data_IF_196702259425
#
_entry.id   IF_196702259425
#
_cell.length_a   1.000
_cell.length_b   1.000
_cell.length_c   1.000
_cell.angle_alpha   90.00
_cell.angle_beta   90.00
_cell.angle_gamma   90.00
#
_symmetry.space_group_name_H-M   'P 1'
#
loop_
_entity.id
_entity.type
_entity.pdbx_description
1 polymer ?
#
# COMPACT_ATOMS: atom_id res chain seq x y z
N UNK A 1 18.26 -12.26 -40.85
CA UNK A 1 18.49 -10.63 -40.73
C UNK A 1 17.40 -10.31 -40.13
N UNK A 2 17.29 -9.41 -38.85
CA UNK A 2 15.91 -9.04 -38.29
C UNK A 2 15.55 -7.77 -38.76
N UNK A 3 14.25 -7.02 -38.15
CA UNK A 3 14.54 -6.63 -36.60
C UNK A 3 12.87 -7.44 -36.16
N UNK A 4 12.70 -7.62 -35.33
CA UNK A 4 12.10 -7.54 -34.17
C UNK A 4 11.61 -6.25 -33.62
N UNK A 5 10.22 -6.26 -33.92
CA UNK A 5 9.57 -5.15 -33.33
C UNK A 5 8.74 -5.30 -31.95
N UNK A 6 9.49 -4.54 -30.87
CA UNK A 6 8.85 -4.36 -29.88
C UNK A 6 7.16 -3.95 -29.47
N UNK A 7 6.59 -5.03 -28.93
CA UNK A 7 5.40 -4.90 -28.16
C UNK A 7 5.41 -3.83 -27.60
N UNK A 8 4.94 -2.93 -27.91
CA UNK A 8 4.23 -1.62 -26.82
C UNK A 8 4.03 -2.29 -25.46
N UNK A 9 4.06 -1.28 -24.89
CA UNK A 9 3.89 -1.12 -23.09
C UNK A 9 2.17 -1.52 -23.02
N UNK A 10 2.01 -2.50 -22.26
CA UNK A 10 0.29 -2.81 -22.01
C UNK A 10 -0.33 -1.87 -20.76
N UNK A 11 -1.42 -0.53 -21.15
CA UNK A 11 -1.77 -0.01 -20.47
C UNK A 11 -3.01 -0.96 -20.12
N UNK A 12 -2.95 -1.16 -18.62
CA UNK A 12 -4.26 -1.97 -18.35
C UNK A 12 -3.99 -2.29 -16.55
N UNK A 13 -4.53 -1.28 -16.17
CA UNK A 13 -4.95 -1.07 -14.44
C UNK A 13 -6.45 -0.69 -14.37
N UNK A 14 -7.60 -1.10 -13.72
CA UNK A 14 -8.31 -0.98 -13.84
C UNK A 14 -8.44 -0.23 -12.21
N UNK A 15 -8.54 0.89 -12.04
CA UNK A 15 -8.53 1.57 -11.08
C UNK A 15 -10.15 2.00 -10.69
N UNK A 16 -10.52 1.25 -10.71
CA UNK A 16 -12.25 1.31 -10.15
C UNK A 16 -12.65 2.82 -8.87
N UNK A 17 -11.80 4.23 -10.26
CA UNK A 17 -12.27 5.04 -9.16
C UNK A 17 -13.42 6.22 -10.21
N UNK A 18 -14.13 6.57 -10.57
CA UNK A 18 -15.25 7.50 -10.82
C UNK A 18 -14.24 9.07 -10.94
N UNK A 19 -13.57 9.66 -11.90
CA UNK A 19 -13.54 11.30 -12.51
C UNK A 19 -12.48 11.59 -12.56
N UNK A 20 -11.87 12.35 -13.73
CA UNK A 20 -11.15 12.67 -13.84
C UNK A 20 -9.96 13.90 -13.99
N UNK A 21 -8.70 14.15 -14.72
CA UNK A 21 -8.21 14.75 -15.10
C UNK A 21 -7.16 15.36 -14.01
N UNK A 22 -5.47 15.13 -14.71
CA UNK A 22 -4.76 16.29 -14.41
C UNK A 22 -3.43 15.64 -14.49
N UNK A 23 -2.86 15.26 -15.70
CA UNK A 23 -1.43 15.82 -16.73
C UNK A 23 -0.49 15.47 -15.61
N UNK A 24 0.58 14.86 -15.39
CA UNK A 24 2.53 15.33 -16.07
C UNK A 24 3.35 14.21 -15.35
N UNK A 25 3.61 13.59 -16.55
CA UNK A 25 4.90 13.06 -16.15
C UNK A 25 6.00 14.55 -16.09
N UNK A 26 7.26 13.90 -15.08
CA UNK A 26 8.69 14.43 -15.44
C UNK A 26 9.34 13.16 -14.54
N UNK A 27 10.28 12.79 -15.29
CA UNK A 27 11.62 11.95 -14.93
C UNK A 27 12.66 12.95 -14.76
N UNK A 28 13.44 12.33 -13.57
CA UNK A 28 15.08 11.88 -13.80
C UNK A 28 15.74 11.97 -12.38
N UNK A 29 16.80 11.09 -12.63
CA UNK A 29 17.41 11.22 -11.67
C UNK A 29 18.42 10.30 -10.52
N UNK A 30 18.31 8.63 -10.66
CA UNK A 30 19.41 8.26 -9.42
C UNK A 30 20.64 8.87 -9.70
N UNK A 31 21.33 9.34 -8.87
CA UNK A 31 22.65 8.72 -8.41
C UNK A 31 22.95 7.87 -7.08
N UNK A 32 23.85 7.16 -6.84
CA UNK A 32 24.72 6.95 -5.71
C UNK A 32 24.13 7.03 -4.31
N UNK A 33 24.29 5.66 -3.69
CA UNK A 33 24.63 4.97 -2.99
C UNK A 33 25.34 5.51 -1.85
N UNK A 34 25.34 6.31 -0.76
CA UNK A 34 26.80 6.67 0.02
C UNK A 34 26.08 6.15 1.67
N UNK A 35 26.79 4.65 1.90
CA UNK A 35 26.99 4.25 2.61
C UNK A 35 27.85 5.22 4.13
N UNK A 36 26.61 5.47 5.45
CA UNK A 36 27.49 6.72 6.40
C UNK A 36 28.32 5.46 7.84
N UNK A 37 29.21 5.38 8.36
CA UNK A 37 29.99 5.33 9.05
C UNK A 37 28.77 5.00 10.38
N UNK A 38 28.78 4.13 11.08
CA UNK A 38 27.69 4.33 12.56
C UNK A 38 28.50 4.86 13.25
N UNK A 39 27.93 6.75 13.53
CA UNK A 39 28.19 7.71 14.66
C UNK A 39 28.00 6.75 15.99
N UNK A 40 29.45 7.36 16.22
CA UNK A 40 29.43 6.57 17.94
C UNK A 40 28.08 6.69 18.96
N UNK A 41 27.72 5.72 19.51
CA UNK A 41 26.52 6.12 20.64
C UNK A 41 27.18 6.74 21.86
N UNK A 42 26.71 7.97 22.01
CA UNK A 42 26.57 8.80 23.26
C UNK A 42 25.52 8.86 23.42
N UNK A 43 24.84 8.42 24.86
CA UNK A 43 24.13 8.35 25.68
C UNK A 43 22.85 9.59 25.99
N UNK A 44 21.93 9.36 26.10
CA UNK A 44 21.13 10.29 25.88
C UNK A 44 20.47 10.33 27.61
N UNK A 45 21.34 11.44 27.93
CA UNK A 45 20.10 11.98 29.39
C UNK A 45 19.11 12.06 29.37
N UNK A 46 18.32 12.03 30.03
CA UNK A 46 16.59 12.02 29.91
C UNK A 46 16.49 13.47 30.20
N UNK A 47 15.62 14.22 29.35
CA UNK A 47 14.89 14.68 29.37
C UNK A 47 13.77 14.96 28.20
N UNK A 48 12.30 14.74 28.95
CA UNK A 48 11.31 13.75 27.83
C UNK A 48 11.13 15.76 27.05
N UNK A 49 10.95 16.06 25.94
CA UNK A 49 10.07 16.90 25.13
C UNK A 49 8.61 16.52 25.79
N UNK A 50 8.50 17.61 26.28
CA UNK A 50 6.28 17.88 26.00
C UNK A 50 6.49 18.06 24.42
N UNK A 51 5.29 17.09 24.35
CA UNK A 51 4.36 17.20 23.14
C UNK A 51 4.00 18.14 23.01
N UNK A 52 4.00 19.13 22.32
CA UNK A 52 3.07 20.49 21.98
C UNK A 52 2.91 19.90 20.24
N UNK A 53 1.85 19.56 20.24
CA UNK A 53 1.35 19.64 18.63
C UNK A 53 1.57 18.63 17.82
N UNK A 54 1.45 17.71 17.85
CA UNK A 54 1.46 16.45 17.25
C UNK A 54 0.14 15.85 16.64
N UNK A 55 0.07 16.57 15.27
CA UNK A 55 -1.26 15.79 14.50
C UNK A 55 -0.63 14.26 14.52
N UNK A 56 -1.69 13.33 14.47
CA UNK A 56 -1.65 12.64 14.21
C UNK A 56 -1.41 12.08 13.02
N UNK A 57 -0.17 10.53 12.90
CA UNK A 57 0.13 10.58 11.47
C UNK A 57 -0.87 9.60 10.26
N UNK A 58 -0.75 9.69 9.49
CA UNK A 58 -1.39 9.38 8.18
C UNK A 58 -1.22 8.10 8.42
N UNK A 59 -1.52 6.96 8.65
CA UNK A 59 -1.56 5.64 8.09
C UNK A 59 -2.09 5.22 7.00
N UNK A 60 -1.23 4.17 6.40
CA UNK A 60 -1.72 3.52 5.19
C UNK A 60 -1.45 1.64 5.81
N UNK A 61 -3.04 1.04 5.36
CA UNK A 61 -2.24 -0.16 6.03
C UNK A 61 -2.70 -0.95 4.50
N UNK A 62 -1.35 -2.08 4.38
CA UNK A 62 -1.24 -2.91 3.29
C UNK A 62 -1.41 -4.33 3.81
N UNK A 63 -2.02 -5.02 2.56
CA UNK A 63 -2.51 -6.00 2.84
C UNK A 63 -2.87 -6.95 1.47
N UNK A 64 -1.80 -8.28 1.66
CA UNK A 64 -1.85 -8.79 0.13
C UNK A 64 -2.99 -10.19 0.84
N UNK A 65 -3.99 -10.29 -0.60
CA UNK A 65 -4.86 -11.62 -0.38
C UNK A 65 -4.69 -12.24 -1.86
N UNK A 66 -4.98 -13.66 -1.15
CA UNK A 66 -5.17 -14.05 -2.37
C UNK A 66 -5.97 -15.78 -1.92
N UNK A 67 -6.52 -15.67 -2.19
CA UNK A 67 -8.17 -16.67 -2.02
C UNK A 67 -8.48 -16.22 -0.07
N UNK A 68 -8.62 -15.29 0.28
CA UNK A 68 -8.65 -14.95 1.26
C UNK A 68 -9.78 -15.02 1.92
N UNK A 69 -11.36 -15.66 1.24
CA UNK A 69 -12.77 -15.53 1.34
C UNK A 69 -13.30 -15.55 2.77
N UNK A 70 -12.77 -16.61 3.62
CA UNK A 70 -13.03 -16.91 4.68
C UNK A 70 -12.51 -15.60 6.09
N UNK A 71 -11.12 -15.38 5.77
CA UNK A 71 -10.93 -14.26 6.62
C UNK A 71 -10.80 -12.70 6.53
N UNK A 72 -10.53 -12.14 5.13
CA UNK A 72 -10.62 -11.23 5.15
C UNK A 72 -11.49 -10.55 5.50
N UNK A 73 -12.96 -10.55 5.68
CA UNK A 73 -13.84 -9.67 6.08
C UNK A 73 -13.68 -9.53 7.48
N UNK A 74 -13.05 -10.10 8.65
CA UNK A 74 -12.88 -10.45 9.92
C UNK A 74 -11.79 -9.41 10.13
N UNK A 75 -10.50 -9.82 9.20
CA UNK A 75 -9.42 -8.62 9.06
C UNK A 75 -9.77 -7.52 8.92
N UNK A 76 -10.44 -6.97 8.12
CA UNK A 76 -11.14 -5.47 7.47
C UNK A 76 -11.63 -4.94 9.16
N UNK A 77 -12.95 -5.98 9.71
CA UNK A 77 -14.11 -5.60 10.44
C UNK A 77 -12.83 -4.95 11.69
N UNK A 78 -12.46 -6.09 11.91
CA UNK A 78 -11.07 -5.54 12.74
C UNK A 78 -10.16 -4.48 13.09
N UNK A 79 -9.70 -4.08 11.47
CA UNK A 79 -9.22 -2.77 11.29
C UNK A 79 -10.08 -1.49 11.40
N UNK A 80 -11.53 -1.98 10.92
CA UNK A 80 -12.37 -0.76 10.91
C UNK A 80 -12.85 -0.18 12.75
N UNK A 81 -13.05 -1.49 13.42
CA UNK A 81 -13.50 -1.28 14.62
C UNK A 81 -12.18 -0.47 15.88
N UNK A 82 -10.95 0.26 14.81
CA UNK A 82 -9.74 0.65 15.44
C UNK A 82 -10.37 2.36 15.40
N UNK A 83 -9.75 2.69 16.65
CA UNK A 83 -10.00 4.32 16.74
C UNK A 83 -9.02 5.10 16.01
N UNK A 84 -7.87 5.18 15.41
CA UNK A 84 -7.03 5.35 14.44
C UNK A 84 -7.57 5.51 12.97
N UNK A 85 -7.50 6.71 12.48
CA UNK A 85 -7.40 7.20 11.71
C UNK A 85 -6.55 6.98 10.44
N UNK A 86 -7.04 5.71 9.28
CA UNK A 86 -6.04 5.41 8.26
C UNK A 86 -7.02 4.59 7.10
N UNK A 87 -6.00 4.63 6.18
CA UNK A 87 -6.35 4.04 4.73
C UNK A 87 -6.11 2.32 4.72
N UNK A 88 -6.83 1.56 3.86
CA UNK A 88 -6.28 0.24 3.82
C UNK A 88 -6.51 0.04 2.03
N UNK A 89 -5.03 -0.38 1.78
CA UNK A 89 -5.07 -1.14 0.87
C UNK A 89 -5.02 -2.53 0.51
N UNK A 90 -5.88 -3.02 0.06
CA UNK A 90 -6.17 -4.48 -0.15
C UNK A 90 -5.53 -4.78 -1.93
N UNK A 91 -4.53 -5.46 -1.73
CA UNK A 91 -4.14 -6.16 -2.87
C UNK A 91 -4.72 -7.42 -3.52
N UNK A 92 -5.15 -7.50 -4.06
CA UNK A 92 -6.05 -8.93 -4.53
C UNK A 92 -5.10 -9.33 -5.42
N UNK A 93 -4.03 -10.20 -5.22
CA UNK A 93 -3.34 -11.26 -6.09
C UNK A 93 -3.87 -12.45 -7.08
N UNK A 94 -5.06 -11.80 -7.68
CA UNK A 94 -5.13 -12.50 -8.53
C UNK A 94 -6.45 -13.90 -8.06
N UNK A 95 -6.65 -13.33 -6.84
CA UNK A 95 -7.97 -14.43 -6.09
C UNK A 95 -9.00 -14.82 -7.08
N UNK A 96 -9.46 -16.22 -7.07
CA UNK A 96 -10.57 -17.19 -7.43
C UNK A 96 -11.69 -16.08 -7.69
N UNK A 97 -12.28 -15.88 -6.15
CA UNK A 97 -13.43 -15.10 -6.27
C UNK A 97 -12.86 -13.28 -5.87
N UNK A 98 -13.26 -12.35 -6.74
CA UNK A 98 -12.43 -11.33 -6.10
C UNK A 98 -12.62 -10.35 -4.97
N UNK A 99 -11.56 -9.95 -4.45
CA UNK A 99 -11.78 -9.82 -2.92
C UNK A 99 -12.49 -8.26 -2.45
N UNK A 100 -12.93 -7.60 -3.74
CA UNK A 100 -14.33 -6.65 -4.25
C UNK A 100 -15.34 -7.30 -3.76
N UNK A 101 -15.59 -8.62 -4.34
CA UNK A 101 -17.06 -8.67 -3.84
C UNK A 101 -17.49 -8.91 -2.30
N UNK A 102 -16.21 -9.48 -1.96
CA UNK A 102 -16.65 -9.19 -0.62
C UNK A 102 -16.39 -8.22 0.53
N UNK A 103 -15.86 -6.87 -0.27
CA UNK A 103 -15.97 -5.56 0.60
C UNK A 103 -16.85 -4.38 -0.24
N UNK A 104 -17.66 -5.17 -0.73
CA UNK A 104 -18.78 -3.60 -1.34
C UNK A 104 -19.58 -2.82 -0.28
N UNK A 105 -20.02 -2.11 -0.10
CA UNK A 105 -20.21 -1.20 0.69
C UNK A 105 -20.22 -1.09 2.28
N UNK A 106 -18.35 -1.86 1.96
CA UNK A 106 -17.80 -1.28 3.92
C UNK A 106 -17.64 -0.18 4.42
N UNK A 107 -16.17 0.60 3.69
CA UNK A 107 -16.03 1.85 3.72
C UNK A 107 -15.26 2.40 2.63
N UNK A 108 -15.26 3.87 2.63
CA UNK A 108 -14.51 4.60 1.54
C UNK A 108 -13.45 4.40 1.99
N UNK A 109 -12.66 3.73 2.90
CA UNK A 109 -11.17 3.82 3.40
C UNK A 109 -10.89 3.14 2.53
N UNK A 110 -11.50 2.04 2.54
CA UNK A 110 -10.87 0.70 1.38
C UNK A 110 -10.44 0.98 0.06
N UNK A 111 -9.15 0.73 -0.22
CA UNK A 111 -8.57 0.68 -1.81
C UNK A 111 -8.42 -0.64 -1.93
N UNK A 112 -8.59 -1.21 -3.02
CA UNK A 112 -8.63 -2.39 -3.59
C UNK A 112 -8.05 -2.54 -4.72
N UNK A 113 -6.64 -2.95 -5.15
CA UNK A 113 -5.52 -3.17 -6.42
C UNK A 113 -6.30 -4.84 -6.39
N UNK A 114 -6.21 -4.77 -8.12
CA UNK A 114 -6.06 -6.47 -8.42
C UNK A 114 -5.24 -6.54 -9.08
N UNK A 115 -4.30 -7.62 -9.41
CA UNK A 115 -3.28 -8.18 -9.88
C UNK A 115 -3.83 -9.40 -10.96
N UNK A 116 -3.16 -9.31 -12.10
CA UNK A 116 -3.73 -9.87 -13.22
C UNK A 116 -3.09 -11.73 -13.44
N UNK A 117 -2.42 -11.97 -12.15
CA UNK A 117 -1.79 -13.19 -12.02
C UNK A 117 -1.11 -13.21 -10.63
N UNK A 118 -0.92 -14.55 -9.87
CA UNK A 118 -0.77 -14.27 -8.58
C UNK A 118 0.99 -14.17 -8.59
N UNK A 119 1.58 -13.37 -8.14
CA UNK A 119 2.55 -12.89 -8.16
C UNK A 119 3.68 -12.89 -6.68
N UNK A 120 2.50 -13.43 -5.52
CA UNK A 120 3.01 -13.50 -4.29
C UNK A 120 2.83 -12.29 -3.64
N UNK A 121 3.07 -12.46 -2.16
CA UNK A 121 2.72 -11.17 -1.41
C UNK A 121 3.67 -10.19 -1.03
N UNK A 122 4.58 -10.24 -1.50
CA UNK A 122 5.74 -9.26 -1.86
C UNK A 122 5.96 -8.42 -2.75
N UNK A 123 5.39 -9.37 -3.74
CA UNK A 123 5.09 -8.16 -5.20
C UNK A 123 3.69 -7.17 -5.56
N UNK A 124 2.55 -7.99 -4.47
CA UNK A 124 1.34 -7.61 -4.47
C UNK A 124 1.39 -6.13 -3.06
N UNK A 125 2.42 -6.23 -1.92
CA UNK A 125 2.75 -5.56 -1.14
C UNK A 125 3.26 -4.50 -1.88
N UNK A 126 4.20 -4.54 -3.03
CA UNK A 126 5.59 -3.62 -3.56
C UNK A 126 3.68 -2.77 -4.35
N UNK A 127 3.27 -3.47 -5.10
CA UNK A 127 1.80 -3.04 -5.78
C UNK A 127 0.73 -1.91 -5.22
N UNK A 128 0.66 -1.96 -3.90
CA UNK A 128 0.64 -0.84 -3.06
C UNK A 128 1.18 -0.13 -2.58
N UNK A 129 2.20 -0.21 -2.42
CA UNK A 129 3.28 0.86 -1.42
C UNK A 129 3.70 1.69 -2.82
N UNK A 130 4.15 1.48 -4.29
CA UNK A 130 3.80 2.43 -5.55
C UNK A 130 2.24 3.35 -5.09
N UNK A 131 1.76 2.61 -4.62
CA UNK A 131 -0.23 3.52 -4.52
C UNK A 131 -0.10 4.24 -3.41
N UNK A 132 0.45 4.20 -2.45
CA UNK A 132 0.99 4.65 -1.33
C UNK A 132 1.61 5.76 -1.39
N UNK A 133 2.96 5.70 -1.90
CA UNK A 133 3.93 7.06 -2.31
C UNK A 133 3.24 8.07 -3.31
N UNK A 134 1.94 7.71 -3.80
CA UNK A 134 1.34 8.88 -4.73
C UNK A 134 0.25 9.69 -3.36
N UNK A 135 -0.08 9.00 -2.30
CA UNK A 135 -0.90 9.51 -1.34
C UNK A 135 0.38 10.84 -0.07
N UNK A 136 -0.32 10.80 0.80
CA UNK A 136 0.44 11.74 1.97
C UNK A 136 0.10 11.42 3.33
N UNK A 137 1.36 10.01 3.24
CA UNK A 137 1.18 9.21 4.35
C UNK A 137 2.31 9.19 5.30
N UNK A 138 2.57 9.57 6.70
CA UNK A 138 3.51 9.32 7.28
C UNK A 138 3.94 8.00 8.06
N UNK A 139 3.05 7.10 7.95
CA UNK A 139 3.43 5.91 8.45
C UNK A 139 2.74 4.72 7.47
N UNK A 140 3.41 3.31 7.05
CA UNK A 140 2.81 2.13 6.46
C UNK A 140 2.95 0.88 7.62
N UNK A 141 1.97 0.48 7.95
CA UNK A 141 1.80 -0.76 8.19
C UNK A 141 1.89 -1.76 7.42
N UNK A 142 1.90 -3.77 7.77
CA UNK A 142 1.46 -4.61 7.10
C UNK A 142 0.92 -5.35 7.85
N UNK A 143 -0.23 -6.06 7.41
CA UNK A 143 -1.40 -7.17 8.17
C UNK A 143 -1.58 -8.13 7.15
N UNK A 144 -1.73 -9.26 7.51
CA UNK A 144 -1.95 -10.37 6.73
C UNK A 144 -3.74 -10.55 6.57
N UNK A 145 -4.30 -10.82 5.67
CA UNK A 145 -5.21 -11.19 4.75
C UNK A 145 -5.98 -12.22 5.97
N UNK A 146 -5.39 -12.49 6.83
CA UNK A 146 -5.68 -13.75 7.81
C UNK A 146 -5.77 -13.12 9.35
N UNK A 147 -4.98 -11.78 9.27
CA UNK A 147 -4.96 -11.88 10.91
C UNK A 147 -5.96 -10.84 11.46
N UNK A 148 -6.77 -10.59 12.35
CA UNK A 148 -7.35 -9.54 13.41
C UNK A 148 -6.15 -8.79 14.32
N UNK A 149 -7.03 -7.36 14.11
CA UNK A 149 -6.25 -6.46 14.25
C UNK A 149 -6.84 -5.83 16.07
#
# INVERSE_FOLDING_TARGET
MGPRMIKSLDPCFQVVRLSLLGRGLRTLGSPALAVRKPLGRRGVSGASPRCEGSEMPKVAVVMAAYNAEKTIRAAVDGLLSTRIPYDVYIVDDCSTVPVSSYMSGISDRIIILRTKQNSGPARARNEALQRILQGSYDLVAVMDADDIA
#
